data_IF_840604897910
#
_entry.id   IF_840604897910
#
_cell.length_a   1.000
_cell.length_b   1.000
_cell.length_c   1.000
_cell.angle_alpha   90.00
_cell.angle_beta   90.00
_cell.angle_gamma   90.00
#
_symmetry.space_group_name_H-M   'P 1'
#
loop_
_entity.id
_entity.type
_entity.pdbx_description
1 polymer ?
#
# COMPACT_ATOMS: atom_id res chain seq x y z
N UNK A 1 20.32 -11.24 -6.76
CA UNK A 1 19.39 -11.93 -5.79
C UNK A 1 18.00 -12.16 -6.48
N UNK A 2 17.70 -13.22 -6.55
CA UNK A 2 15.95 -13.23 -6.76
C UNK A 2 14.88 -12.83 -6.00
N UNK A 3 14.24 -12.27 -6.17
CA UNK A 3 12.95 -11.60 -5.56
C UNK A 3 12.26 -12.65 -5.30
N UNK A 4 11.48 -12.95 -4.16
CA UNK A 4 10.69 -13.54 -3.51
C UNK A 4 9.41 -13.34 -4.50
N UNK A 5 9.23 -12.98 -5.63
CA UNK A 5 8.27 -11.92 -6.06
C UNK A 5 8.56 -12.57 -7.85
N UNK A 6 9.05 -13.51 -8.19
CA UNK A 6 9.56 -13.34 -9.50
C UNK A 6 8.00 -13.73 -10.51
N UNK A 7 7.15 -14.06 -9.96
CA UNK A 7 5.72 -14.72 -10.71
C UNK A 7 4.97 -12.95 -10.87
N UNK A 8 5.22 -12.34 -9.67
CA UNK A 8 4.92 -10.81 -10.15
C UNK A 8 5.86 -9.56 -11.22
N UNK A 9 7.08 -10.34 -11.27
CA UNK A 9 7.64 -9.54 -12.39
C UNK A 9 7.67 -10.09 -13.70
N UNK A 10 7.18 -10.94 -13.62
CA UNK A 10 6.80 -11.77 -15.27
C UNK A 10 5.69 -11.37 -15.63
N UNK A 11 4.79 -10.57 -14.34
CA UNK A 11 3.37 -10.09 -14.68
C UNK A 11 3.41 -8.61 -15.40
N UNK A 12 4.58 -8.14 -14.41
CA UNK A 12 4.72 -6.56 -14.66
C UNK A 12 5.38 -6.39 -16.08
N UNK A 13 6.36 -6.93 -16.34
CA UNK A 13 7.30 -6.71 -17.08
C UNK A 13 5.67 -7.60 -18.70
N UNK A 14 5.10 -8.16 -18.57
CA UNK A 14 3.96 -8.93 -19.79
C UNK A 14 3.07 -7.73 -20.02
N UNK A 15 2.56 -6.57 -19.25
CA UNK A 15 1.45 -5.82 -19.31
C UNK A 15 2.61 -4.42 -19.57
N UNK A 16 3.98 -4.41 -19.46
CA UNK A 16 4.91 -3.26 -19.90
C UNK A 16 4.73 -1.82 -18.44
N UNK A 17 4.45 -2.85 -17.30
CA UNK A 17 4.28 -1.73 -16.13
C UNK A 17 6.04 -1.47 -15.59
N UNK A 18 6.63 -0.48 -16.24
CA UNK A 18 8.34 -0.72 -16.16
C UNK A 18 8.39 0.42 -14.71
N UNK A 19 7.46 1.62 -14.14
CA UNK A 19 7.34 1.84 -12.95
C UNK A 19 7.14 1.47 -11.94
N UNK A 20 7.81 0.46 -11.10
CA UNK A 20 7.51 -0.18 -9.95
C UNK A 20 8.34 -0.28 -9.02
N UNK A 21 8.40 -0.34 -7.94
CA UNK A 21 9.56 -0.74 -6.62
C UNK A 21 8.49 -1.29 -5.58
N UNK A 22 9.42 -2.67 -5.34
CA UNK A 22 9.00 -3.66 -4.19
C UNK A 22 9.81 -2.88 -2.79
N UNK A 23 8.44 -2.43 -2.22
CA UNK A 23 8.52 -2.14 -0.58
C UNK A 23 8.48 -3.23 0.40
N UNK A 24 9.81 -2.84 1.06
CA UNK A 24 9.42 -3.69 2.21
C UNK A 24 9.05 -3.09 3.23
N UNK A 25 7.65 -4.08 4.12
CA UNK A 25 6.44 -3.42 4.87
C UNK A 25 7.05 -2.58 6.19
N UNK A 26 8.17 -3.12 6.93
CA UNK A 26 9.07 -3.07 7.87
C UNK A 26 9.70 -1.60 7.50
N UNK A 27 9.35 -1.17 6.55
CA UNK A 27 10.53 0.06 6.31
C UNK A 27 9.50 0.99 6.18
N UNK A 28 7.99 1.17 5.87
CA UNK A 28 7.34 2.13 5.57
C UNK A 28 6.64 2.51 7.30
N UNK A 29 7.01 3.85 7.41
CA UNK A 29 7.11 4.73 9.05
C UNK A 29 5.39 4.89 8.71
N UNK A 30 4.74 3.54 9.63
CA UNK A 30 3.10 4.77 9.84
C UNK A 30 3.16 5.72 10.83
N UNK A 31 2.40 6.61 10.71
CA UNK A 31 2.26 7.58 11.66
C UNK A 31 1.22 7.61 12.19
N UNK A 32 0.31 7.93 13.49
CA UNK A 32 -0.86 8.11 14.15
C UNK A 32 -1.44 9.21 13.08
N UNK A 33 -0.80 10.12 12.21
CA UNK A 33 -1.47 11.05 11.99
C UNK A 33 -2.77 10.36 10.49
N UNK A 34 -1.98 9.73 9.78
CA UNK A 34 -3.10 8.90 9.21
C UNK A 34 -4.28 8.62 9.46
N UNK A 35 -4.59 7.88 10.87
CA UNK A 35 -5.77 7.27 11.52
C UNK A 35 -6.03 8.48 11.57
N UNK A 36 -5.93 9.83 12.14
CA UNK A 36 -6.17 11.21 12.86
C UNK A 36 -7.08 11.82 11.65
N UNK A 37 -6.22 11.48 10.65
CA UNK A 37 -6.95 12.39 9.06
C UNK A 37 -7.97 11.82 8.59
N UNK A 38 -8.25 10.53 8.67
CA UNK A 38 -8.99 9.37 8.09
C UNK A 38 -10.29 9.43 9.17
N UNK A 39 -10.25 9.82 10.67
CA UNK A 39 -11.06 10.10 11.20
C UNK A 39 -12.03 10.96 11.56
N UNK A 40 -11.29 12.32 11.02
CA UNK A 40 -11.57 13.42 11.74
C UNK A 40 -11.53 14.59 10.51
N UNK A 41 -10.90 14.10 9.15
CA UNK A 41 -10.64 14.55 8.08
C UNK A 41 -11.48 14.47 6.89
N UNK A 42 -12.03 12.83 6.98
CA UNK A 42 -12.56 12.29 5.78
C UNK A 42 -13.98 12.21 5.81
N UNK A 43 -14.83 12.62 5.40
CA UNK A 43 -16.30 12.35 5.29
C UNK A 43 -16.59 10.72 4.42
N UNK A 44 -15.53 10.04 4.19
CA UNK A 44 -16.04 8.60 3.53
C UNK A 44 -15.53 7.66 5.27
N UNK A 45 -15.08 8.22 6.36
CA UNK A 45 -14.42 7.46 6.84
C UNK A 45 -15.50 6.63 7.51
N UNK A 46 -15.40 5.23 7.66
CA UNK A 46 -15.59 4.13 7.87
C UNK A 46 -16.64 3.59 7.15
N UNK A 47 -17.04 4.26 5.45
CA UNK A 47 -17.66 3.95 4.32
C UNK A 47 -16.78 3.32 3.10
N UNK A 48 -16.02 2.81 3.16
CA UNK A 48 -14.67 2.63 2.75
C UNK A 48 -13.75 1.48 2.94
N UNK A 49 -13.72 0.36 2.39
CA UNK A 49 -12.75 -0.88 2.87
C UNK A 49 -10.63 -0.35 2.94
N UNK A 50 -11.08 1.35 2.69
CA UNK A 50 -9.68 1.73 2.61
C UNK A 50 -9.31 2.73 3.82
N UNK A 51 -10.16 2.94 4.60
CA UNK A 51 -9.95 3.57 5.87
C UNK A 51 -9.07 3.10 6.27
N UNK A 52 -8.08 3.17 7.41
CA UNK A 52 -7.33 2.46 8.25
C UNK A 52 -7.93 1.97 9.29
N UNK A 53 -7.94 0.80 9.79
CA UNK A 53 -8.74 0.48 10.47
C UNK A 53 -8.20 -0.28 12.13
N UNK A 54 -8.75 -0.11 13.04
CA UNK A 54 -8.53 -0.79 14.01
C UNK A 54 -7.70 -2.22 13.81
N UNK A 55 -6.91 -2.85 12.89
CA UNK A 55 -6.49 -3.69 13.49
C UNK A 55 -5.11 -3.50 13.79
#
# INVERSE_FOLDING_TARGET
>A
MASGHAALDELFQTKDYTDYKWINPKEIIVSQWARMKCMFGCGEYGNNASCPPNV
#
